data_IF_454508995780
#
_entry.id   IF_454508995780
#
_cell.length_a   1.000
_cell.length_b   1.000
_cell.length_c   1.000
_cell.angle_alpha   90.00
_cell.angle_beta   90.00
_cell.angle_gamma   90.00
#
_symmetry.space_group_name_H-M   'P 1'
#
loop_
_entity.id
_entity.type
_entity.pdbx_description
1 polymer ?
#
# COMPACT_ATOMS: atom_id res chain seq x y z
N UNK A 1 -25.45 29.38 53.44
CA UNK A 1 -25.60 28.22 53.64
C UNK A 1 -25.24 27.80 51.63
N UNK A 2 -23.89 28.00 51.16
CA UNK A 2 -23.41 26.95 50.35
C UNK A 2 -24.04 26.40 49.50
N UNK A 3 -23.03 25.86 48.32
CA UNK A 3 -23.30 24.96 47.14
C UNK A 3 -24.44 25.00 46.00
N UNK A 4 -23.93 25.01 44.97
CA UNK A 4 -22.84 24.89 43.93
C UNK A 4 -22.72 24.98 42.76
N UNK A 5 -22.03 25.13 42.00
CA UNK A 5 -21.54 25.10 40.44
C UNK A 5 -21.63 24.11 40.28
N UNK A 6 -22.56 23.24 38.91
CA UNK A 6 -21.67 22.92 37.68
C UNK A 6 -22.26 22.86 36.28
N UNK A 7 -21.78 23.41 35.49
CA UNK A 7 -21.87 23.64 33.99
C UNK A 7 -21.94 21.58 33.64
N UNK A 8 -22.37 21.39 32.35
CA UNK A 8 -22.10 20.05 31.86
C UNK A 8 -22.79 20.19 29.82
N UNK A 9 -22.41 21.34 29.78
CA UNK A 9 -22.23 21.49 28.10
C UNK A 9 -21.64 20.07 27.57
N UNK A 10 -22.68 19.31 27.15
CA UNK A 10 -22.11 17.83 26.08
C UNK A 10 -21.97 18.36 24.87
N UNK A 11 -20.58 18.72 24.32
CA UNK A 11 -20.01 18.98 22.77
C UNK A 11 -19.24 17.58 22.76
N UNK A 12 -20.08 16.92 21.86
CA UNK A 12 -19.58 15.61 21.07
C UNK A 12 -18.73 16.11 20.45
N UNK A 13 -17.16 16.23 20.89
CA UNK A 13 -16.05 16.51 20.19
C UNK A 13 -15.84 15.31 19.46
N UNK A 14 -15.99 15.39 17.53
CA UNK A 14 -15.89 14.55 16.83
C UNK A 14 -13.87 14.54 16.88
N UNK A 15 -13.35 13.76 17.33
CA UNK A 15 -11.62 13.10 17.11
C UNK A 15 -11.39 12.89 15.60
N UNK A 16 -11.08 14.09 15.16
CA UNK A 16 -10.52 14.38 13.95
C UNK A 16 -9.15 14.02 14.44
N UNK A 17 -8.78 12.30 14.03
CA UNK A 17 -7.15 11.69 13.97
C UNK A 17 -6.50 12.59 13.19
N UNK A 18 -5.46 13.11 13.21
CA UNK A 18 -4.81 13.96 12.77
C UNK A 18 -3.55 12.98 12.32
N UNK A 19 -3.42 12.37 11.20
CA UNK A 19 -2.37 11.30 11.31
C UNK A 19 -1.11 12.24 10.98
N UNK A 20 -0.19 12.51 12.01
CA UNK A 20 1.13 12.75 11.41
C UNK A 20 2.01 12.07 10.61
N UNK A 21 2.18 13.18 9.27
CA UNK A 21 3.50 12.40 8.50
C UNK A 21 4.64 12.21 9.13
N UNK A 22 4.53 10.85 10.00
CA UNK A 22 5.55 10.14 9.98
C UNK A 22 6.89 9.71 9.14
N UNK A 23 8.32 10.96 9.07
CA UNK A 23 9.11 10.12 8.07
C UNK A 23 8.96 8.35 7.53
N UNK A 24 9.03 8.56 6.22
CA UNK A 24 8.85 7.37 5.84
C UNK A 24 10.01 6.54 5.35
N UNK A 25 10.43 5.84 5.46
CA UNK A 25 11.68 4.70 4.66
C UNK A 25 11.10 4.58 3.24
N UNK A 26 11.99 4.90 2.69
CA UNK A 26 11.82 4.78 1.26
C UNK A 26 12.46 3.21 0.65
N UNK A 27 11.73 2.35 0.25
CA UNK A 27 12.17 1.14 -0.90
C UNK A 27 12.23 1.72 -1.80
N UNK A 28 13.29 2.19 -2.89
CA UNK A 28 13.24 2.51 -4.08
C UNK A 28 13.41 1.04 -4.73
N UNK A 29 12.64 0.05 -5.15
CA UNK A 29 12.78 -1.07 -5.86
C UNK A 29 12.94 -0.38 -7.53
N UNK A 30 14.26 -0.55 -7.49
CA UNK A 30 14.96 -0.56 -8.98
C UNK A 30 15.31 -2.04 -9.68
N UNK A 31 14.51 -2.83 -10.19
CA UNK A 31 14.20 -3.86 -10.81
C UNK A 31 12.85 -4.48 -11.61
N UNK A 32 12.75 -5.13 -12.56
CA UNK A 32 11.12 -5.53 -13.37
C UNK A 32 10.51 -5.40 -12.57
N UNK A 33 10.28 -5.87 -11.44
CA UNK A 33 8.76 -5.45 -11.05
C UNK A 33 9.31 -4.98 -9.71
N UNK A 34 7.53 -3.89 -9.31
CA UNK A 34 7.78 -3.10 -7.83
C UNK A 34 7.61 -4.32 -6.76
N UNK A 35 8.89 -4.50 -5.78
CA UNK A 35 8.60 -5.60 -5.23
C UNK A 35 8.64 -4.79 -3.73
N UNK A 36 7.54 -5.01 -2.61
CA UNK A 36 7.27 -4.78 -1.75
C UNK A 36 7.18 -6.22 -0.19
N UNK A 37 7.22 -5.33 1.27
CA UNK A 37 6.55 -6.55 2.34
C UNK A 37 5.98 -5.20 2.62
N UNK A 38 5.16 -5.74 3.47
CA UNK A 38 3.50 -4.87 4.14
C UNK A 38 3.11 -6.04 5.06
N UNK A 39 2.90 -4.98 6.31
CA UNK A 39 2.46 -5.25 7.35
C UNK A 39 0.79 -4.84 7.57
N UNK A 40 -0.01 -5.56 8.51
CA UNK A 40 -1.11 -5.52 8.61
C UNK A 40 -1.59 -5.55 9.68
N UNK A 41 -2.48 -5.03 11.02
CA UNK A 41 -2.41 -3.98 10.81
C UNK A 41 -1.13 -3.02 10.89
N UNK A 42 -0.89 -1.90 10.35
CA UNK A 42 0.49 -0.94 10.68
C UNK A 42 0.92 -0.58 11.77
N UNK A 43 -0.33 -0.43 12.87
CA UNK A 43 0.04 -0.01 14.44
C UNK A 43 0.52 -1.64 15.01
N UNK A 44 0.02 -2.61 14.19
CA UNK A 44 0.33 -4.15 15.21
C UNK A 44 2.69 -4.20 15.28
N UNK A 45 2.45 -5.39 16.17
CA UNK A 45 3.57 -5.70 16.82
C UNK A 45 3.36 -7.16 16.28
N UNK A 46 4.69 -7.53 15.39
CA UNK A 46 4.71 -8.99 15.15
C UNK A 46 5.07 -9.43 16.45
N UNK A 47 4.30 -10.86 16.22
CA UNK A 47 4.23 -11.55 17.18
C UNK A 47 6.04 -12.12 17.33
N UNK A 48 6.17 -12.20 18.51
CA UNK A 48 7.67 -12.79 18.86
C UNK A 48 8.75 -11.37 18.77
N UNK A 49 8.59 -10.20 18.77
CA UNK A 49 9.63 -9.09 18.90
C UNK A 49 9.34 -7.63 18.62
N UNK A 50 9.89 -6.84 18.73
CA UNK A 50 9.94 -5.03 18.45
C UNK A 50 8.50 -5.33 16.94
N UNK A 51 8.11 -4.38 17.01
CA UNK A 51 7.49 -4.43 15.54
C UNK A 51 8.50 -3.81 14.92
N UNK A 52 8.05 -4.93 13.40
CA UNK A 52 9.12 -4.14 12.42
C UNK A 52 9.03 -2.52 12.15
N UNK A 53 9.95 -1.85 12.46
CA UNK A 53 9.73 -0.27 12.01
C UNK A 53 10.03 0.09 10.67
N UNK A 54 9.94 -0.61 9.36
CA UNK A 54 10.22 -0.74 8.94
C UNK A 54 8.70 -1.45 7.57
N UNK A 55 8.29 -1.31 6.42
CA UNK A 55 7.57 -1.79 5.73
C UNK A 55 6.42 -1.25 5.72
N UNK A 56 6.19 -0.17 6.18
CA UNK A 56 5.32 1.11 5.48
C UNK A 56 6.00 2.20 4.69
N UNK A 57 6.70 1.78 3.64
CA UNK A 57 7.43 2.82 2.63
C UNK A 57 6.44 3.31 1.65
N UNK A 58 7.20 4.16 0.72
CA UNK A 58 6.41 3.89 -0.69
C UNK A 58 7.77 3.21 -1.70
N UNK A 59 6.82 2.73 -2.61
CA UNK A 59 7.49 2.25 -3.13
C UNK A 59 7.75 3.09 -4.86
N UNK A 60 8.75 3.39 -5.52
CA UNK A 60 8.85 3.75 -6.99
C UNK A 60 9.46 2.78 -7.66
N UNK A 61 8.91 2.56 -8.73
CA UNK A 61 8.74 2.16 -9.90
C UNK A 61 9.42 2.65 -10.78
N UNK A 62 10.33 1.91 -12.08
CA UNK A 62 10.81 2.71 -12.92
C UNK A 62 10.46 1.72 -14.32
N UNK A 63 10.11 2.44 -15.25
CA UNK A 63 9.72 1.69 -16.31
C UNK A 63 11.27 1.65 -17.22
N UNK A 64 12.26 2.29 -17.05
CA UNK A 64 12.85 2.41 -17.65
C UNK A 64 14.25 1.21 -17.23
N UNK A 65 14.01 0.99 -16.07
CA UNK A 65 14.44 -0.29 -16.04
C UNK A 65 14.22 -1.99 -16.17
N UNK A 66 12.98 -2.07 -16.61
CA UNK A 66 12.71 -3.06 -17.52
C UNK A 66 13.37 -4.18 -17.77
N UNK A 67 13.65 -5.49 -18.41
CA UNK A 67 14.96 -6.05 -19.30
C UNK A 67 14.18 -6.03 -20.36
N UNK A 68 15.14 -5.69 -21.69
CA UNK A 68 15.21 -5.25 -22.81
C UNK A 68 14.10 -6.04 -23.76
N UNK A 69 13.78 -7.47 -23.49
CA UNK A 69 12.88 -8.03 -24.34
C UNK A 69 11.50 -7.64 -23.89
N UNK A 70 11.34 -7.40 -22.38
CA UNK A 70 9.93 -7.05 -22.08
C UNK A 70 9.65 -5.20 -22.55
N UNK A 71 10.62 -4.75 -22.91
CA UNK A 71 10.60 -3.27 -23.36
C UNK A 71 10.00 -3.53 -24.81
N UNK A 72 10.34 -4.19 -25.14
CA UNK A 72 10.18 -4.47 -26.64
C UNK A 72 8.72 -5.54 -26.87
N UNK A 73 8.20 -6.50 -25.79
CA UNK A 73 7.30 -6.79 -25.98
C UNK A 73 6.22 -6.60 -25.27
N UNK A 74 5.67 -6.04 -24.00
CA UNK A 74 4.99 -5.69 -23.54
C UNK A 74 5.47 -3.90 -22.78
N UNK A 75 6.13 -2.96 -23.25
CA UNK A 75 6.46 -2.00 -22.39
C UNK A 75 5.78 -0.93 -21.37
N UNK A 76 4.36 -1.51 -21.54
CA UNK A 76 3.24 -0.72 -21.19
C UNK A 76 2.63 -1.63 -20.12
N UNK A 77 2.94 -2.58 -19.39
CA UNK A 77 2.57 -3.39 -18.42
C UNK A 77 3.23 -3.49 -17.62
N UNK A 78 2.65 -3.43 -16.46
CA UNK A 78 3.84 -3.00 -14.88
C UNK A 78 3.36 -4.17 -13.50
N UNK A 79 3.94 -4.46 -13.16
CA UNK A 79 3.61 -5.55 -12.17
C UNK A 79 4.52 -4.94 -10.93
N UNK A 80 3.54 -4.44 -9.76
CA UNK A 80 3.61 -4.27 -8.52
C UNK A 80 3.23 -5.28 -7.42
N UNK A 81 4.43 -6.02 -7.18
CA UNK A 81 4.26 -7.40 -6.34
C UNK A 81 4.80 -7.81 -5.10
N UNK A 82 3.67 -8.01 -4.27
CA UNK A 82 4.15 -8.11 -2.76
C UNK A 82 5.21 -9.65 -2.37
N UNK A 83 6.59 -9.61 -1.95
CA UNK A 83 6.73 -10.63 -1.23
C UNK A 83 6.36 -11.20 -0.01
N UNK A 84 5.68 -10.74 1.02
CA UNK A 84 4.71 -10.91 1.85
C UNK A 84 3.97 -10.29 2.45
N UNK A 85 2.92 -10.39 2.68
CA UNK A 85 1.46 -9.23 3.33
C UNK A 85 1.27 -9.76 4.65
N UNK A 86 1.59 -9.68 5.71
CA UNK A 86 1.49 -9.96 7.07
C UNK A 86 0.58 -9.51 8.11
N UNK A 87 -0.38 -10.43 8.13
CA UNK A 87 -1.14 -9.85 9.37
C UNK A 87 -0.47 -10.21 11.00
N UNK A 88 0.24 -8.86 11.19
CA UNK A 88 0.94 -8.59 12.90
C UNK A 88 0.10 -8.08 13.52
N UNK A 89 -1.08 -8.03 13.47
CA UNK A 89 -2.01 -7.81 14.82
C UNK A 89 -2.25 -9.15 15.75
N UNK A 90 -2.94 -8.79 16.75
CA UNK A 90 -3.10 -9.75 17.97
C UNK A 90 -4.48 -10.88 17.48
N UNK A 91 -5.59 -10.25 16.42
CA UNK A 91 -6.64 -11.13 16.25
C UNK A 91 -6.71 -11.93 14.41
N UNK A 92 -6.98 -12.54 14.12
CA UNK A 92 -7.76 -13.00 12.80
C UNK A 92 -8.05 -11.65 12.02
N UNK A 93 -7.89 -11.49 10.84
CA UNK A 93 -8.67 -10.84 10.31
C UNK A 93 -8.61 -10.77 8.41
N UNK A 94 -9.92 -10.48 8.43
CA UNK A 94 -10.72 -10.92 6.62
C UNK A 94 -10.42 -9.63 6.20
N UNK A 95 -9.49 -9.59 5.37
CA UNK A 95 -8.74 -8.63 4.34
C UNK A 95 -9.77 -8.36 3.19
N UNK A 96 -9.64 -7.11 2.33
CA UNK A 96 -9.43 -6.49 1.47
C UNK A 96 -8.67 -5.59 0.76
N UNK A 97 -7.61 -5.74 -0.48
CA UNK A 97 -7.09 -5.13 -1.13
C UNK A 97 -7.76 -4.18 -2.03
N UNK A 98 -7.30 -3.00 -1.81
CA UNK A 98 -8.13 -1.64 -2.22
C UNK A 98 -6.90 -0.49 -2.78
N UNK A 99 -7.49 -0.13 -4.36
CA UNK A 99 -6.52 0.48 -5.15
C UNK A 99 -7.20 2.59 -4.73
N UNK A 100 -6.20 3.15 -4.91
CA UNK A 100 -6.97 4.54 -4.26
C UNK A 100 -5.48 5.74 -5.82
N UNK A 101 -6.01 6.12 -6.83
CA UNK A 101 -5.43 6.77 -7.70
C UNK A 101 -4.94 5.45 -8.86
N UNK A 102 -3.81 5.79 -9.21
CA UNK A 102 -3.31 4.83 -10.31
C UNK A 102 -4.39 5.79 -11.54
N UNK A 103 -4.34 6.78 -12.02
CA UNK A 103 -4.64 7.51 -13.13
C UNK A 103 -3.74 7.12 -14.41
N UNK A 104 -4.55 6.84 -15.41
CA UNK A 104 -3.89 6.78 -17.06
C UNK A 104 -3.36 4.95 -16.46
N UNK A 105 -3.93 4.30 -16.30
CA UNK A 105 -3.36 3.03 -16.37
C UNK A 105 -4.70 2.18 -15.94
N UNK A 106 -4.68 0.85 -16.88
CA UNK A 106 -5.97 0.42 -15.87
C UNK A 106 -5.23 -0.98 -15.33
N UNK A 107 -6.00 -1.12 -13.88
CA UNK A 107 -4.95 -1.46 -12.97
C UNK A 107 -6.12 -3.19 -12.18
N UNK A 108 -5.67 -4.27 -12.46
CA UNK A 108 -5.65 -6.14 -12.01
C UNK A 108 -5.21 -6.15 -11.13
N UNK A 109 -5.97 -7.01 -10.15
CA UNK A 109 -5.24 -8.16 -8.95
C UNK A 109 -5.15 -9.33 -9.10
N UNK A 110 -3.77 -9.47 -8.85
CA UNK A 110 -3.93 -11.05 -9.30
C UNK A 110 -3.29 -11.49 -7.65
N UNK A 111 -3.04 -12.84 -6.81
CA UNK A 111 -2.60 -13.58 -5.95
C UNK A 111 -2.77 -14.96 -6.05
N UNK A 112 -1.75 -15.78 -5.88
CA UNK A 112 -2.01 -17.28 -5.49
C UNK A 112 -2.52 -17.93 -4.30
N UNK A 113 -3.10 -16.89 -3.57
CA UNK A 113 -3.90 -17.83 -2.46
C UNK A 113 -5.32 -17.72 -3.60
N UNK A 114 -5.70 -18.93 -2.92
CA UNK A 114 -6.80 -19.58 -3.82
C UNK A 114 -8.24 -19.05 -2.86
N UNK A 115 -8.32 -18.57 -2.06
CA UNK A 115 -9.24 -18.09 -1.24
C UNK A 115 -9.43 -16.19 -2.17
N UNK A 116 -8.39 -15.96 -2.75
CA UNK A 116 -8.52 -14.39 -3.42
C UNK A 116 -9.65 -14.49 -4.30
N UNK A 117 -10.60 -13.61 -4.22
CA UNK A 117 -11.48 -12.69 -5.48
C UNK A 117 -11.04 -11.86 -6.24
N UNK A 118 -9.96 -12.02 -7.13
CA UNK A 118 -9.63 -10.46 -8.04
C UNK A 118 -10.59 -9.47 -8.45
N UNK A 119 -12.43 -9.79 -8.41
CA UNK A 119 -12.93 -8.89 -8.21
C UNK A 119 -13.36 -8.26 -7.14
N UNK A 120 -13.76 -8.58 -6.23
CA UNK A 120 -13.98 -8.04 -5.06
C UNK A 120 -12.57 -7.14 -4.56
N UNK A 121 -11.37 -7.99 -4.39
CA UNK A 121 -10.00 -7.99 -3.52
C UNK A 121 -10.03 -8.04 -2.39
N UNK A 122 -11.08 -8.99 -2.18
CA UNK A 122 -10.59 -9.76 -0.84
C UNK A 122 -10.60 -11.36 -0.85
N UNK A 123 -9.72 -11.30 0.84
CA UNK A 123 -9.29 -12.58 0.85
C UNK A 123 -10.53 -13.29 1.94
N UNK A 124 -11.25 -14.42 1.06
CA UNK A 124 -12.37 -14.78 1.63
C UNK A 124 -12.19 -15.64 3.25
N UNK A 125 -11.19 -15.86 3.54
CA UNK A 125 -10.21 -16.96 4.76
C UNK A 125 -10.14 -15.57 5.63
N UNK A 126 -10.26 -15.96 7.09
CA UNK A 126 -9.40 -15.46 7.87
C UNK A 126 -8.01 -15.33 7.98
N UNK A 127 -7.12 -14.49 8.05
CA UNK A 127 -5.67 -14.35 7.81
C UNK A 127 -5.34 -14.61 9.67
N UNK A 128 -4.71 -15.69 9.98
CA UNK A 128 -4.57 -15.61 11.32
C UNK A 128 -3.29 -14.44 11.83
N UNK A 129 -2.78 -14.42 13.13
CA UNK A 129 -1.65 -13.38 13.42
C UNK A 129 -0.49 -14.33 13.24
N UNK A 130 0.13 -13.13 12.44
CA UNK A 130 1.73 -14.46 11.80
C UNK A 130 1.59 -14.70 10.46
N UNK A 131 0.17 -15.12 9.85
CA UNK A 131 0.48 -15.77 8.31
C UNK A 131 0.10 -14.43 7.68
N UNK A 132 0.70 -14.92 6.35
CA UNK A 132 0.73 -13.69 5.51
C UNK A 132 0.12 -14.50 4.06
N UNK A 133 -0.12 -13.38 3.09
CA UNK A 133 -0.87 -13.52 1.98
C UNK A 133 0.09 -12.69 0.37
N UNK A 134 -0.12 -13.80 -0.27
CA UNK A 134 0.83 -13.02 -1.13
C UNK A 134 -0.07 -12.45 -2.73
N UNK A 135 -0.11 -10.81 -2.60
CA UNK A 135 -0.74 -10.53 -3.64
C UNK A 135 0.04 -10.05 -5.08
N UNK A 136 -0.23 -9.64 -6.01
CA UNK A 136 -0.03 -8.46 -6.98
C UNK A 136 -1.05 -7.24 -7.69
N UNK A 137 -0.13 -6.33 -8.03
CA UNK A 137 -1.08 -5.56 -8.71
C UNK A 137 -0.67 -5.41 -10.06
N UNK A 138 -1.42 -5.92 -11.26
CA UNK A 138 -0.95 -5.36 -12.57
C UNK A 138 -1.32 -3.93 -13.51
N UNK A 139 -0.41 -3.39 -13.79
CA UNK A 139 -1.17 -1.74 -14.26
C UNK A 139 -0.88 -1.35 -15.93
N UNK A 140 -1.78 -1.67 -16.62
CA UNK A 140 -1.67 -1.65 -17.73
C UNK A 140 -2.01 -0.79 -18.83
N UNK A 141 -0.99 0.51 -18.92
CA UNK A 141 -0.77 1.80 -19.32
C UNK A 141 -1.16 1.59 -21.36
N UNK A 142 -1.69 2.77 -21.41
CA UNK A 142 -1.94 2.65 -23.00
C UNK A 142 -1.22 3.12 -23.60
N UNK A 143 -0.48 2.89 -24.92
CA UNK A 143 0.22 3.18 -26.02
C UNK A 143 -0.17 4.15 -27.25
N UNK A 144 0.79 5.10 -27.21
CA UNK A 144 2.15 5.09 -26.35
C UNK A 144 2.58 5.45 -24.86
N UNK A 145 3.19 5.21 -24.34
CA UNK A 145 3.49 5.51 -23.07
C UNK A 145 3.06 6.94 -22.31
N UNK A 146 3.10 7.31 -21.39
CA UNK A 146 2.75 8.88 -21.48
C UNK A 146 4.27 9.37 -21.12
N UNK A 147 4.67 10.64 -21.47
CA UNK A 147 5.64 11.20 -21.92
C UNK A 147 6.27 12.05 -20.40
N UNK A 148 5.68 12.21 -19.34
CA UNK A 148 5.89 12.76 -18.25
C UNK A 148 6.83 11.95 -17.49
N UNK A 149 7.57 12.28 -16.61
CA UNK A 149 8.27 11.43 -16.15
C UNK A 149 7.85 10.58 -14.73
N UNK A 150 6.90 11.52 -14.35
CA UNK A 150 5.29 10.26 -13.55
C UNK A 150 5.14 10.15 -14.26
N UNK A 151 4.92 8.54 -14.34
CA UNK A 151 3.46 7.78 -15.05
C UNK A 151 2.30 8.07 -14.30
N UNK A 152 2.35 7.16 -13.26
CA UNK A 152 0.86 7.58 -11.86
C UNK A 152 1.48 7.16 -10.78
N UNK A 153 0.65 7.77 -9.88
CA UNK A 153 0.67 7.47 -8.79
C UNK A 153 -0.61 7.31 -8.16
N UNK A 154 -0.56 6.13 -6.87
CA UNK A 154 -1.42 5.76 -6.40
C UNK A 154 -0.84 4.93 -5.06
N UNK A 155 -2.20 4.07 -4.01
CA UNK A 155 -1.72 3.62 -3.25
C UNK A 155 -2.66 2.03 -2.57
N UNK A 156 -1.83 1.41 -2.58
CA UNK A 156 -2.46 0.07 -2.55
C UNK A 156 -2.92 0.05 -0.81
N UNK A 157 -4.36 -0.45 -0.83
CA UNK A 157 -4.56 -0.53 0.63
C UNK A 157 -4.90 -1.55 0.96
N UNK A 158 -4.68 -1.96 2.08
CA UNK A 158 -5.46 -3.08 2.99
C UNK A 158 -6.62 -2.68 4.07
N UNK A 159 -7.58 -2.93 3.54
CA UNK A 159 -8.64 -3.06 4.70
C UNK A 159 -9.13 -4.18 5.45
N UNK A 160 -9.73 -3.89 6.63
CA UNK A 160 -10.93 -5.03 7.16
C UNK A 160 -11.85 -4.89 5.96
N UNK A 161 -12.40 -6.41 5.58
CA UNK A 161 -13.80 -6.50 4.65
C UNK A 161 -14.51 -6.91 5.62
N UNK A 162 -15.45 -6.45 6.64
CA UNK A 162 -15.99 -6.57 7.57
C UNK A 162 -16.26 -5.25 7.99
N UNK A 163 -15.66 -4.32 8.30
CA UNK A 163 -16.12 -2.79 9.00
C UNK A 163 -15.40 -2.08 7.77
N UNK A 164 -14.80 -2.15 6.53
CA UNK A 164 -14.34 -1.31 5.78
C UNK A 164 -12.93 -0.49 6.28
N UNK A 165 -12.27 -0.32 7.57
CA UNK A 165 -11.38 -0.06 8.44
C UNK A 165 -9.79 -0.30 7.32
N UNK A 166 -9.33 1.01 7.23
CA UNK A 166 -8.34 0.90 6.63
C UNK A 166 -7.02 0.67 7.65
N UNK A 167 -6.26 -0.40 7.35
CA UNK A 167 -5.53 -1.38 8.49
C UNK A 167 -3.99 -0.43 8.10
N UNK A 168 -3.86 -0.56 6.73
CA UNK A 168 -2.24 -0.61 6.51
C UNK A 168 -2.45 0.34 4.67
N UNK A 169 -1.40 0.78 4.65
CA UNK A 169 -1.31 2.19 3.13
C UNK A 169 -0.11 1.75 2.92
N UNK A 170 -0.09 1.67 1.59
CA UNK A 170 1.39 1.82 0.60
C UNK A 170 1.69 2.57 -0.79
N UNK A 171 1.98 3.94 -0.35
CA UNK A 171 1.93 4.53 -1.80
C UNK A 171 3.23 4.22 -3.11
N UNK A 172 2.62 4.02 -3.88
CA UNK A 172 3.10 3.62 -4.80
C UNK A 172 3.59 4.77 -6.26
N UNK A 173 4.55 4.76 -6.67
CA UNK A 173 4.77 5.89 -7.57
C UNK A 173 5.49 5.09 -8.94
N UNK A 174 4.77 5.23 -10.26
CA UNK A 174 5.30 4.60 -11.58
C UNK A 174 6.00 5.65 -12.21
N UNK A 175 7.47 5.69 -12.65
CA UNK A 175 8.11 6.63 -13.14
C UNK A 175 8.93 6.25 -14.18
N UNK A 176 9.42 7.14 -15.24
CA UNK A 176 10.44 6.39 -16.22
C UNK A 176 11.84 5.77 -15.68
N UNK A 177 12.15 7.08 -14.48
CA UNK A 177 13.19 6.65 -14.20
C UNK A 177 13.10 7.11 -12.32
N UNK A 178 13.14 5.83 -11.53
CA UNK A 178 13.25 5.65 -10.17
C UNK A 178 13.72 6.85 -9.52
N UNK A 179 15.71 6.49 -10.17
CA UNK A 179 16.30 8.05 -9.58
C UNK A 179 16.33 9.18 -9.33
N UNK A 180 15.35 9.35 -10.60
CA UNK A 180 15.21 11.21 -10.54
C UNK A 180 14.21 11.48 -9.80
N UNK A 181 13.22 10.43 -9.62
CA UNK A 181 11.83 11.04 -8.79
C UNK A 181 12.36 10.93 -7.14
N UNK A 182 12.94 9.41 -6.83
CA UNK A 182 13.26 9.32 -5.03
C UNK A 182 14.19 10.11 -4.78
N UNK A 183 15.59 11.01 -5.69
CA UNK A 183 16.75 11.56 -5.61
C UNK A 183 16.01 13.24 -5.02
N UNK A 184 14.85 13.57 -4.97
CA UNK A 184 14.43 15.33 -4.78
C UNK A 184 14.09 15.40 -3.28
N UNK A 185 14.78 14.19 -2.19
CA UNK A 185 14.10 14.68 -0.68
C UNK A 185 15.72 15.10 -0.15
N UNK A 186 16.88 14.54 -0.55
CA UNK A 186 18.02 14.78 -0.08
C UNK A 186 18.53 16.01 0.10
N UNK A 187 18.21 17.01 -0.11
CA UNK A 187 18.66 18.69 -0.69
C UNK A 187 17.59 19.77 -0.77
N UNK A 188 16.68 19.87 0.06
CA UNK A 188 16.02 21.51 0.63
C UNK A 188 15.92 21.54 1.55
#
# INVERSE_FOLDING_TARGET
MRRGLSAALWGSAAAAVVFALGAWGGSVSAGERGSFTMNFPASGTEVGGPSPRELTGYIVVSVDDQGFVKRLVQPNVIEVASHVVRNVGDKPLKIRFAKEGFAGAEAEWHSRDTSFDPKTGVVERLIAPGEAVDFGLLLTFPKPLPTGQVLSKGTIVVADALTGAKLSALPVTIAHDAAAVAGGSCCE
#
